data_IF_950505434881
#
_entry.id   IF_950505434881
#
_cell.length_a   1.000
_cell.length_b   1.000
_cell.length_c   1.000
_cell.angle_alpha   90.00
_cell.angle_beta   90.00
_cell.angle_gamma   90.00
#
_symmetry.space_group_name_H-M   'P 1'
#
loop_
_entity.id
_entity.type
_entity.pdbx_description
1 polymer ?
#
# COMPACT_ATOMS: atom_id res chain seq x y z
N UNK A 1 28.07 15.44 -10.08
CA UNK A 1 27.46 16.34 -9.14
C UNK A 1 27.06 15.49 -7.82
N UNK A 2 26.95 15.47 -6.14
CA UNK A 2 26.21 14.79 -5.67
C UNK A 2 25.06 15.23 -5.56
N UNK A 3 24.20 13.99 -5.22
CA UNK A 3 22.26 13.97 -5.29
C UNK A 3 21.99 14.41 -3.91
N UNK A 4 21.48 15.50 -3.51
CA UNK A 4 20.92 15.06 -2.10
C UNK A 4 20.55 14.33 -1.52
N UNK A 5 20.61 13.85 0.27
CA UNK A 5 19.51 12.96 0.30
C UNK A 5 18.16 13.53 1.41
N UNK A 6 17.01 12.87 1.55
CA UNK A 6 16.20 13.63 2.24
C UNK A 6 16.01 13.84 3.32
N UNK A 7 17.41 13.28 4.20
CA UNK A 7 17.62 14.37 5.26
C UNK A 7 18.44 15.33 5.28
N UNK A 8 19.56 15.66 4.34
CA UNK A 8 19.84 17.09 3.67
C UNK A 8 18.86 17.88 3.38
N UNK A 9 17.72 17.31 2.46
CA UNK A 9 16.81 18.38 2.01
C UNK A 9 15.94 18.92 2.99
N UNK A 10 15.76 17.88 4.38
CA UNK A 10 15.00 17.99 5.07
C UNK A 10 16.06 19.36 6.13
N UNK A 11 17.34 19.48 6.87
CA UNK A 11 17.69 20.18 6.86
C UNK A 11 18.09 21.06 6.51
N UNK A 12 18.12 21.64 5.11
CA UNK A 12 18.17 22.78 4.02
C UNK A 12 16.40 23.34 4.42
N UNK A 13 15.57 22.84 4.43
CA UNK A 13 14.16 23.58 4.75
C UNK A 13 13.66 23.83 5.89
N UNK A 14 14.83 23.54 6.90
CA UNK A 14 14.75 23.85 8.23
C UNK A 14 15.62 25.08 8.41
N UNK A 15 16.63 24.73 8.06
CA UNK A 15 17.89 26.13 8.26
C UNK A 15 18.09 27.23 7.61
N UNK A 16 17.81 26.91 6.14
CA UNK A 16 17.61 28.44 5.56
C UNK A 16 16.87 29.16 5.30
N UNK A 17 17.26 30.20 6.20
CA UNK A 17 16.29 31.45 5.86
C UNK A 17 15.71 32.16 5.10
N UNK A 18 16.14 32.10 3.85
CA UNK A 18 15.79 32.17 2.22
C UNK A 18 14.75 31.83 2.25
N UNK A 19 14.78 30.45 2.33
CA UNK A 19 13.45 29.49 1.35
C UNK A 19 12.48 29.28 2.64
N UNK A 20 13.04 29.25 4.13
CA UNK A 20 12.24 29.61 4.94
C UNK A 20 11.16 31.11 5.12
N UNK A 21 11.74 32.56 4.56
CA UNK A 21 10.71 33.32 4.34
C UNK A 21 9.65 33.22 3.80
N UNK A 22 9.62 32.73 2.76
CA UNK A 22 8.00 32.52 1.89
C UNK A 22 7.03 31.79 2.99
N UNK A 23 7.34 30.58 3.90
CA UNK A 23 6.56 30.18 4.56
C UNK A 23 6.17 30.45 5.75
N UNK A 24 7.18 31.52 6.28
CA UNK A 24 7.03 32.48 7.53
C UNK A 24 6.32 33.96 7.24
N UNK A 25 6.23 34.39 6.30
CA UNK A 25 5.54 35.59 6.02
C UNK A 25 3.71 35.06 6.34
N UNK A 26 3.58 36.04 7.43
CA UNK A 26 2.21 35.81 8.02
C UNK A 26 0.94 36.08 7.26
N UNK A 27 0.01 35.30 7.10
CA UNK A 27 -1.29 36.07 6.58
C UNK A 27 -1.66 37.31 6.90
N UNK A 28 -2.31 37.85 5.98
CA UNK A 28 -2.76 39.30 5.85
C UNK A 28 -3.48 39.41 6.98
N UNK A 29 -4.45 38.66 6.94
CA UNK A 29 -5.63 38.39 8.09
C UNK A 29 -5.22 38.45 10.07
N UNK A 30 -3.49 38.05 9.85
CA UNK A 30 -3.14 38.09 11.37
C UNK A 30 -2.09 39.09 11.50
N UNK A 31 -1.85 40.25 10.21
CA UNK A 31 -0.90 41.15 10.44
C UNK A 31 -1.31 42.38 11.05
N UNK A 32 -1.30 42.81 12.58
CA UNK A 32 -1.57 43.98 12.97
C UNK A 32 -0.54 45.21 12.62
N UNK A 33 0.35 45.40 12.65
CA UNK A 33 1.95 46.29 11.84
C UNK A 33 1.20 46.95 10.38
N UNK A 34 0.74 48.09 10.23
CA UNK A 34 0.97 48.90 8.44
C UNK A 34 1.90 48.77 7.80
N UNK A 35 3.12 48.66 8.54
CA UNK A 35 4.24 48.90 7.94
C UNK A 35 4.91 47.38 7.30
N UNK A 36 4.67 46.31 8.19
CA UNK A 36 4.83 44.92 7.97
C UNK A 36 3.49 44.30 7.10
N UNK A 37 2.47 45.35 6.67
CA UNK A 37 1.43 44.93 5.62
C UNK A 37 1.86 45.43 4.62
N UNK A 38 2.27 46.58 4.75
CA UNK A 38 2.68 46.97 3.22
C UNK A 38 3.87 46.72 2.75
N UNK A 39 4.50 46.00 3.47
CA UNK A 39 6.19 45.31 3.38
C UNK A 39 5.29 43.97 2.63
N UNK A 40 4.91 43.00 2.83
CA UNK A 40 4.37 41.76 2.55
C UNK A 40 3.30 41.96 1.71
N UNK A 41 2.43 42.68 1.69
CA UNK A 41 1.11 42.52 1.05
C UNK A 41 1.21 44.15 0.24
N UNK A 42 1.97 45.05 0.09
CA UNK A 42 2.00 46.21 -0.70
C UNK A 42 2.27 45.59 -1.88
N UNK A 43 1.28 46.62 -2.97
CA UNK A 43 1.36 46.12 -4.47
C UNK A 43 2.90 46.74 -4.63
N UNK A 44 3.16 45.91 -5.50
CA UNK A 44 5.03 46.67 -5.72
C UNK A 44 4.52 46.65 -7.35
N UNK A 45 4.24 45.60 -8.06
CA UNK A 45 3.88 46.55 -9.58
C UNK A 45 2.62 45.61 -9.67
N UNK A 46 1.59 46.19 -10.55
CA UNK A 46 0.47 45.70 -10.85
C UNK A 46 -0.42 44.47 -10.49
N UNK A 47 -0.41 44.68 -9.05
CA UNK A 47 -0.94 44.05 -8.06
C UNK A 47 -0.31 42.55 -7.88
N UNK A 48 0.34 42.71 -7.91
CA UNK A 48 1.61 41.45 -7.45
C UNK A 48 1.95 42.26 -5.42
N UNK A 49 1.89 40.85 -4.49
CA UNK A 49 2.77 41.41 -3.50
C UNK A 49 4.18 40.73 -3.12
N UNK A 50 5.19 41.11 -2.34
CA UNK A 50 6.21 40.50 -1.76
C UNK A 50 5.76 38.98 -1.75
N UNK A 51 4.80 38.52 -1.28
CA UNK A 51 4.74 36.80 -0.50
C UNK A 51 4.65 36.08 -1.98
N UNK A 52 3.76 36.63 -2.89
CA UNK A 52 3.49 35.87 -3.83
C UNK A 52 4.40 35.87 -4.99
N UNK A 53 5.36 36.58 -5.06
CA UNK A 53 6.11 37.28 -6.43
C UNK A 53 7.68 37.14 -5.84
N UNK A 54 8.05 38.70 -4.92
CA UNK A 54 9.76 38.72 -4.81
C UNK A 54 10.12 37.22 -3.68
N UNK A 55 9.78 37.14 -2.64
CA UNK A 55 9.78 36.12 -1.32
C UNK A 55 9.77 34.77 -2.17
N UNK A 56 8.81 34.36 -3.00
CA UNK A 56 8.57 33.09 -3.50
C UNK A 56 9.79 32.71 -4.66
N UNK A 57 9.76 33.67 -5.24
CA UNK A 57 11.24 33.71 -6.51
C UNK A 57 12.37 33.14 -5.70
N UNK A 58 12.45 33.85 -4.84
CA UNK A 58 13.80 33.99 -4.17
C UNK A 58 14.40 32.66 -3.35
N UNK A 59 13.26 32.26 -2.69
CA UNK A 59 12.69 30.82 -2.36
C UNK A 59 12.89 30.02 -2.85
N UNK A 60 12.34 29.99 -3.55
CA UNK A 60 12.91 28.49 -5.00
C UNK A 60 13.77 28.59 -5.89
N UNK A 61 14.41 29.97 -6.24
CA UNK A 61 16.07 29.92 -6.40
C UNK A 61 17.18 29.16 -5.65
N UNK A 62 16.79 29.42 -4.02
CA UNK A 62 17.98 28.32 -3.52
C UNK A 62 17.31 27.17 -3.34
N UNK A 63 16.07 26.98 -2.92
CA UNK A 63 16.16 25.52 -3.46
C UNK A 63 16.52 24.80 -4.63
N UNK A 64 16.35 25.65 -5.63
CA UNK A 64 17.09 25.00 -7.21
C UNK A 64 18.96 25.00 -6.95
N UNK A 65 19.17 26.01 -6.15
CA UNK A 65 20.41 25.88 -6.26
C UNK A 65 20.93 24.53 -5.46
N UNK A 66 20.31 24.88 -4.64
CA UNK A 66 20.56 23.57 -3.09
C UNK A 66 20.37 22.22 -3.41
N UNK A 67 19.50 22.13 -4.29
CA UNK A 67 19.13 20.72 -5.43
C UNK A 67 20.37 20.39 -6.43
N UNK A 68 20.83 21.45 -6.77
CA UNK A 68 21.97 21.21 -7.83
C UNK A 68 21.15 20.90 -9.49
N UNK A 69 19.67 21.64 -9.84
CA UNK A 69 19.08 21.73 -10.88
C UNK A 69 18.50 19.64 -10.76
N UNK A 70 18.26 19.20 -9.75
CA UNK A 70 17.43 17.65 -9.70
C UNK A 70 16.15 18.76 -9.50
N UNK A 71 14.84 18.14 -10.23
CA UNK A 71 13.59 18.69 -9.55
C UNK A 71 13.09 18.29 -7.92
N UNK A 72 12.00 19.41 -8.11
CA UNK A 72 11.81 19.86 -7.02
C UNK A 72 10.21 18.67 -6.37
N UNK A 73 9.82 18.17 -7.66
CA UNK A 73 8.77 17.61 -7.69
C UNK A 73 8.62 16.40 -8.90
N UNK A 74 8.29 15.10 -7.92
CA UNK A 74 8.17 13.82 -8.78
C UNK A 74 6.95 13.32 -8.72
N UNK A 75 6.30 12.89 -10.33
CA UNK A 75 5.42 12.00 -10.33
C UNK A 75 5.48 10.59 -11.16
N UNK A 76 5.06 10.08 -10.25
CA UNK A 76 5.66 8.55 -10.47
C UNK A 76 4.64 7.28 -10.29
N UNK A 77 4.47 6.47 -11.25
CA UNK A 77 3.06 5.59 -11.07
C UNK A 77 3.99 4.24 -10.84
N UNK A 78 3.81 3.41 -9.57
CA UNK A 78 4.22 2.23 -9.92
C UNK A 78 2.93 1.10 -9.32
N UNK A 79 3.90 -0.25 -10.12
CA UNK A 79 3.07 -1.60 -9.50
C UNK A 79 3.11 -1.78 -8.63
N UNK A 80 1.55 -2.09 -7.66
CA UNK A 80 1.71 -1.72 -6.10
C UNK A 80 2.27 -3.15 -5.37
N UNK A 81 2.40 -4.11 -5.92
CA UNK A 81 3.15 -5.37 -5.55
C UNK A 81 4.45 -5.79 -5.41
N UNK A 82 5.13 -4.88 -7.07
CA UNK A 82 6.77 -4.95 -6.89
C UNK A 82 7.25 -3.85 -6.43
N UNK A 83 6.28 -2.77 -6.44
CA UNK A 83 6.83 -1.19 -6.39
C UNK A 83 7.94 -1.07 -7.55
N UNK A 84 7.80 -1.24 -8.58
CA UNK A 84 8.54 -0.82 -9.54
C UNK A 84 7.63 0.04 -10.49
N UNK A 85 8.66 0.95 -10.68
CA UNK A 85 8.22 1.88 -11.82
C UNK A 85 7.37 1.83 -13.26
N UNK A 86 6.22 1.98 -13.72
CA UNK A 86 5.18 1.58 -14.74
C UNK A 86 4.99 3.09 -15.68
N UNK A 87 4.94 3.17 -17.37
CA UNK A 87 4.24 4.17 -17.64
C UNK A 87 3.09 3.49 -17.85
N UNK A 88 2.41 4.57 -17.68
CA UNK A 88 1.01 5.38 -18.39
C UNK A 88 0.50 5.23 -19.59
N UNK A 89 1.57 5.08 -20.63
CA UNK A 89 1.34 4.66 -21.91
C UNK A 89 1.13 2.86 -22.19
N UNK A 90 1.61 2.17 -21.28
CA UNK A 90 1.43 0.28 -21.33
C UNK A 90 -0.08 0.22 -20.86
N UNK A 91 -1.25 -0.16 -22.14
CA UNK A 91 -2.40 0.35 -21.74
C UNK A 91 -3.13 -1.62 -20.98
N UNK A 92 -1.93 -1.77 -20.39
CA UNK A 92 -1.76 -3.30 -19.57
C UNK A 92 -2.24 -2.97 -18.00
N UNK A 93 -2.24 -1.73 -18.16
CA UNK A 93 -2.62 -1.45 -16.44
C UNK A 93 -3.83 -0.38 -15.91
N UNK A 94 -5.10 -1.09 -16.35
CA UNK A 94 -6.34 -0.34 -15.67
C UNK A 94 -6.78 -0.98 -14.66
N UNK A 95 -6.12 0.06 -13.64
CA UNK A 95 -7.10 -0.18 -11.99
C UNK A 95 -5.89 -0.65 -11.02
N UNK A 96 -5.39 -0.73 -10.94
CA UNK A 96 -4.34 -1.25 -9.93
C UNK A 96 -2.96 -0.53 -9.79
N UNK A 97 -2.62 0.92 -10.44
CA UNK A 97 -1.29 1.27 -10.32
C UNK A 97 -1.48 2.35 -8.69
N UNK A 98 -0.68 2.09 -8.02
CA UNK A 98 -0.18 3.22 -7.06
C UNK A 98 0.05 4.59 -7.66
N UNK A 99 0.06 5.49 -7.17
CA UNK A 99 0.39 6.68 -7.71
C UNK A 99 1.14 7.70 -6.85
N UNK A 100 2.52 8.19 -6.91
CA UNK A 100 3.28 8.40 -5.93
C UNK A 100 3.36 10.05 -6.54
N UNK A 101 3.49 10.65 -5.69
CA UNK A 101 3.90 12.35 -5.66
C UNK A 101 4.57 12.69 -4.52
N UNK A 102 5.28 13.59 -5.03
CA UNK A 102 6.59 14.35 -4.31
C UNK A 102 6.73 15.73 -4.74
N UNK A 103 6.78 16.54 -3.65
CA UNK A 103 7.45 17.85 -3.41
C UNK A 103 8.06 18.17 -1.68
N UNK A 104 9.14 18.82 -2.70
CA UNK A 104 9.90 19.80 -1.29
C UNK A 104 9.40 20.82 -0.68
N UNK A 105 8.56 20.94 0.44
CA UNK A 105 7.89 21.66 0.87
C UNK A 105 8.82 22.28 2.37
N UNK A 106 7.83 23.04 3.57
CA UNK A 106 8.64 23.65 4.25
C UNK A 106 9.22 22.54 5.23
N UNK A 107 8.77 21.21 5.44
CA UNK A 107 9.28 20.63 6.36
C UNK A 107 9.86 19.32 6.02
N UNK A 108 10.45 19.87 4.72
CA UNK A 108 11.47 18.84 3.49
C UNK A 108 10.40 18.06 2.75
N UNK A 109 10.86 17.04 2.40
CA UNK A 109 10.40 15.98 1.21
C UNK A 109 9.03 15.28 1.76
N UNK A 110 7.90 15.84 1.25
CA UNK A 110 6.60 15.02 1.19
C UNK A 110 6.45 14.24 0.48
N UNK A 111 5.86 13.13 0.84
CA UNK A 111 5.67 11.65 -0.56
C UNK A 111 4.20 11.81 0.21
N UNK A 112 3.27 11.45 -0.91
CA UNK A 112 1.97 11.25 -1.36
C UNK A 112 2.03 10.35 -2.10
N UNK A 113 1.07 9.15 -1.26
CA UNK A 113 0.78 7.78 -1.91
C UNK A 113 -0.97 7.25 -2.11
N UNK A 114 -1.17 7.72 -3.22
CA UNK A 114 -2.57 6.61 -3.84
C UNK A 114 -1.98 5.60 -3.82
N UNK A 115 -2.87 4.41 -3.00
CA UNK A 115 -2.61 3.45 -3.18
C UNK A 115 -3.99 2.23 -3.38
N UNK A 116 -3.97 1.24 -4.37
CA UNK A 116 -5.64 0.75 -4.27
C UNK A 116 -6.16 -0.22 -3.05
N UNK A 117 -5.08 -0.11 -2.26
CA UNK A 117 -5.65 -1.39 -0.94
C UNK A 117 -5.66 -0.39 -0.21
N UNK A 118 -5.61 1.50 -0.09
CA UNK A 118 -5.39 2.41 1.18
C UNK A 118 -6.96 3.15 0.35
N UNK A 119 -7.97 3.34 1.54
CA UNK A 119 -8.70 4.60 1.28
C UNK A 119 -8.06 5.82 1.12
N UNK A 120 -8.52 6.76 0.45
CA UNK A 120 -7.53 8.04 0.17
C UNK A 120 -6.10 7.97 0.02
N UNK A 121 -5.44 9.56 0.14
CA UNK A 121 -4.34 9.80 -0.11
C UNK A 121 -3.69 9.78 1.35
N UNK A 122 -2.55 8.92 1.37
CA UNK A 122 -1.68 9.08 2.18
C UNK A 122 -0.49 10.29 2.27
N UNK A 123 -0.01 10.75 3.20
CA UNK A 123 1.36 11.46 2.93
C UNK A 123 2.17 11.40 4.32
N UNK A 124 3.49 11.64 4.09
CA UNK A 124 4.62 11.27 4.84
C UNK A 124 5.74 12.54 4.48
N UNK A 125 6.56 12.81 5.54
CA UNK A 125 7.81 13.68 5.64
C UNK A 125 9.29 12.71 5.27
N UNK A 126 9.43 11.99 4.32
CA UNK A 126 10.74 11.25 4.23
C UNK A 126 12.29 12.12 5.26
N UNK A 127 12.54 11.48 5.70
CA UNK A 127 13.78 11.54 6.64
C UNK A 127 14.79 10.67 6.39
N UNK A 128 15.03 10.19 5.31
CA UNK A 128 16.17 8.92 5.61
C UNK A 128 17.50 9.72 4.72
N UNK A 129 18.71 9.10 4.89
CA UNK A 129 19.66 9.10 4.68
C UNK A 129 20.03 9.03 2.78
N UNK A 130 18.58 7.57 2.41
CA UNK A 130 18.53 7.83 0.95
C UNK A 130 19.06 8.95 0.05
N UNK A 131 19.04 8.98 -1.16
CA UNK A 131 19.84 9.84 -2.23
C UNK A 131 18.18 10.32 -2.87
N UNK A 132 17.84 11.18 -2.84
CA UNK A 132 16.51 12.22 -3.15
C UNK A 132 16.59 12.35 -5.36
N UNK A 133 16.25 10.87 -5.29
CA UNK A 133 16.20 10.42 -6.92
C UNK A 133 14.82 9.46 -7.22
N UNK A 134 14.61 9.56 -8.24
CA UNK A 134 13.29 8.66 -8.56
C UNK A 134 13.24 7.15 -7.81
N UNK A 135 14.68 6.68 -7.63
CA UNK A 135 15.08 5.42 -6.92
C UNK A 135 14.59 5.49 -5.60
N UNK A 136 15.79 6.05 -5.22
CA UNK A 136 15.60 6.37 -3.90
C UNK A 136 14.06 7.27 -3.25
N UNK A 137 12.87 8.14 -3.99
CA UNK A 137 11.88 7.69 -3.69
C UNK A 137 10.59 6.38 -3.28
N UNK A 138 10.85 6.20 -4.64
CA UNK A 138 10.05 5.02 -4.84
C UNK A 138 10.46 3.62 -4.02
N UNK A 139 11.79 3.37 -3.39
CA UNK A 139 12.00 3.07 -2.44
C UNK A 139 11.74 3.54 -1.12
N UNK A 140 11.58 5.02 -0.38
CA UNK A 140 10.88 5.21 0.50
C UNK A 140 9.13 5.18 0.77
N UNK A 141 8.79 4.90 -0.67
CA UNK A 141 7.24 4.54 -1.06
C UNK A 141 7.02 3.66 -0.73
N UNK A 142 8.00 2.45 -1.31
CA UNK A 142 7.79 0.84 -0.99
C UNK A 142 7.90 0.91 0.68
N UNK A 143 8.92 1.61 1.64
CA UNK A 143 9.01 1.22 2.69
C UNK A 143 7.87 1.61 3.44
N UNK A 144 7.11 2.39 3.10
CA UNK A 144 5.92 3.22 3.77
C UNK A 144 5.01 2.08 3.64
N UNK A 145 4.55 1.69 2.01
CA UNK A 145 3.76 0.35 1.92
C UNK A 145 3.97 -0.43 2.33
N UNK A 146 4.48 -1.22 2.40
CA UNK A 146 5.30 -2.63 3.66
C UNK A 146 5.07 -2.15 4.74
N UNK A 147 5.25 -1.34 5.27
CA UNK A 147 5.27 -1.28 6.83
C UNK A 147 3.75 -0.90 7.31
N UNK A 148 3.03 0.26 6.61
CA UNK A 148 1.74 0.74 6.98
C UNK A 148 0.61 0.29 5.85
N UNK A 149 0.56 -0.31 4.66
CA UNK A 149 -0.93 -0.68 3.72
C UNK A 149 -0.52 -2.14 3.67
N UNK A 150 0.62 -2.84 3.77
CA UNK A 150 0.54 -4.13 3.21
C UNK A 150 0.41 -5.10 4.54
N UNK A 151 0.31 -6.16 4.69
CA UNK A 151 0.36 -7.15 5.39
C UNK A 151 1.84 -7.64 5.60
N UNK A 152 2.34 -8.07 6.52
CA UNK A 152 3.55 -9.00 6.52
C UNK A 152 3.87 -10.01 5.85
N UNK A 153 4.68 -9.85 5.19
CA UNK A 153 5.53 -11.18 4.37
C UNK A 153 4.96 -12.62 4.20
N UNK A 154 4.20 -13.15 3.36
CA UNK A 154 3.77 -14.64 3.72
C UNK A 154 2.42 -14.92 3.05
N UNK A 155 1.43 -16.16 3.50
CA UNK A 155 0.26 -16.05 2.60
C UNK A 155 -0.69 -15.21 3.14
N UNK A 156 -0.71 -14.30 4.33
CA UNK A 156 -1.89 -13.47 4.38
C UNK A 156 -1.59 -11.73 3.28
N UNK A 157 -0.14 -11.59 3.26
CA UNK A 157 0.18 -11.10 2.29
C UNK A 157 -0.02 -11.28 0.29
N UNK A 158 -0.12 -12.60 0.64
CA UNK A 158 0.14 -13.06 -0.75
C UNK A 158 -1.37 -13.42 -0.74
N UNK A 159 -2.28 -13.24 -0.45
CA UNK A 159 -4.15 -13.43 -0.36
C UNK A 159 -4.69 -12.00 0.04
N UNK A 160 -3.95 -10.88 0.41
CA UNK A 160 -4.47 -9.91 0.40
C UNK A 160 -4.18 -9.10 -0.58
N UNK A 161 -2.84 -9.30 -1.53
CA UNK A 161 -2.65 -8.99 -2.87
C UNK A 161 -3.37 -9.47 -4.00
N UNK A 162 -3.71 -11.14 -4.06
CA UNK A 162 -4.45 -11.66 -4.96
C UNK A 162 -5.87 -11.53 -4.74
N UNK A 163 -6.60 -11.20 -3.57
CA UNK A 163 -7.82 -10.66 -3.50
C UNK A 163 -8.17 -9.28 -3.08
N UNK A 164 -7.13 -8.50 -3.30
CA UNK A 164 -7.16 -7.12 -3.85
C UNK A 164 -8.01 -6.37 -2.07
N UNK A 165 -7.73 -7.07 -1.16
CA UNK A 165 -8.51 -6.80 0.06
C UNK A 165 -7.76 -5.65 0.77
N UNK A 166 -7.91 -4.72 1.22
CA UNK A 166 -7.29 -3.35 2.32
C UNK A 166 -6.88 -4.02 3.73
N UNK A 167 -5.73 -3.88 4.17
CA UNK A 167 -5.47 -4.33 5.86
C UNK A 167 -6.68 -4.67 6.50
N UNK A 168 -7.11 -3.21 6.42
CA UNK A 168 -8.58 -2.98 8.05
C UNK A 168 -9.24 -4.01 7.37
N UNK A 169 -9.57 -4.42 6.25
CA UNK A 169 -10.49 -4.88 6.09
C UNK A 169 -10.26 -6.78 5.97
N UNK A 170 -8.81 -6.94 6.08
CA UNK A 170 -8.48 -8.32 6.09
C UNK A 170 -8.66 -9.75 6.91
N UNK A 171 -9.10 -9.31 7.99
CA UNK A 171 -9.01 -9.73 8.87
C UNK A 171 -10.70 -10.33 9.29
N UNK A 172 -12.10 -9.40 8.72
CA UNK A 172 -12.92 -10.12 8.56
C UNK A 172 -13.65 -11.01 7.28
N UNK A 173 -12.88 -10.16 6.17
CA UNK A 173 -12.88 -10.67 4.67
C UNK A 173 -11.95 -12.22 5.29
N UNK A 174 -10.53 -12.35 5.49
CA UNK A 174 -10.12 -13.78 6.24
C UNK A 174 -11.18 -15.17 7.12
N UNK A 175 -11.99 -14.74 7.43
CA UNK A 175 -12.84 -15.17 8.26
C UNK A 175 -14.00 -16.06 7.49
N UNK A 176 -14.46 -15.18 6.74
CA UNK A 176 -15.46 -15.64 5.41
C UNK A 176 -14.91 -16.16 4.41
N UNK A 177 -13.77 -16.01 4.26
CA UNK A 177 -12.86 -16.84 3.06
C UNK A 177 -12.55 -18.09 3.63
N UNK A 178 -12.09 -18.29 4.89
CA UNK A 178 -11.89 -19.75 5.17
C UNK A 178 -13.44 -20.54 4.98
N UNK A 179 -14.58 -19.60 6.01
CA UNK A 179 -15.99 -20.41 6.09
C UNK A 179 -16.11 -20.93 4.77
N UNK A 180 -16.12 -20.00 3.79
CA UNK A 180 -16.49 -20.91 2.28
C UNK A 180 -15.66 -21.87 1.59
N UNK A 181 -14.11 -21.88 1.93
CA UNK A 181 -13.29 -22.99 2.02
C UNK A 181 -13.78 -24.50 2.09
N UNK A 182 -14.60 -24.08 3.77
CA UNK A 182 -14.75 -25.63 4.71
C UNK A 182 -16.27 -25.56 4.10
N UNK A 183 -17.01 -24.74 3.67
CA UNK A 183 -18.40 -25.11 3.50
C UNK A 183 -18.45 -25.82 1.64
N UNK A 184 -17.12 -25.15 0.93
CA UNK A 184 -16.95 -26.11 -0.64
C UNK A 184 -16.31 -27.46 -0.22
N UNK A 185 -15.28 -27.70 0.76
CA UNK A 185 -14.98 -28.85 1.15
C UNK A 185 -16.08 -30.36 1.31
N UNK A 186 -17.11 -29.64 2.49
CA UNK A 186 -17.93 -30.16 2.72
C UNK A 186 -18.33 -30.61 1.59
N UNK A 187 -18.81 -30.10 1.12
CA UNK A 187 -19.86 -29.88 -0.73
C UNK A 187 -19.41 -31.06 -1.43
N UNK A 188 -18.09 -31.05 -1.67
CA UNK A 188 -17.58 -31.72 -2.42
C UNK A 188 -17.04 -33.33 -1.81
N UNK A 189 -17.14 -33.20 -0.17
CA UNK A 189 -17.06 -34.36 0.17
C UNK A 189 -18.66 -35.22 0.20
N UNK A 190 -19.82 -34.09 -0.13
CA UNK A 190 -20.71 -35.06 0.41
C UNK A 190 -21.04 -35.65 -1.66
N UNK A 191 -20.80 -34.65 -2.51
CA UNK A 191 -20.61 -35.34 -3.68
C UNK A 191 -19.96 -36.27 -4.04
N UNK A 192 -18.52 -36.66 -3.27
CA UNK A 192 -17.96 -37.84 -3.57
C UNK A 192 -18.93 -38.79 -2.85
N UNK A 193 -19.55 -38.82 -1.41
CA UNK A 193 -20.31 -39.61 -1.03
C UNK A 193 -21.27 -39.74 -1.38
N UNK A 194 -22.44 -39.06 -2.24
CA UNK A 194 -23.31 -39.37 -3.08
C UNK A 194 -23.02 -40.30 -4.34
N UNK A 195 -21.70 -40.13 -4.96
CA UNK A 195 -21.24 -41.33 -5.98
C UNK A 195 -20.83 -42.46 -5.96
N UNK A 196 -20.41 -42.75 -4.56
CA UNK A 196 -20.42 -44.09 -3.96
C UNK A 196 -20.79 -44.58 -3.39
N UNK A 197 -22.40 -43.90 -3.26
CA UNK A 197 -23.58 -44.70 -2.81
C UNK A 197 -24.07 -45.76 -3.48
N UNK A 198 -24.17 -46.60 -2.83
CA UNK A 198 -24.65 -47.79 -3.10
C UNK A 198 -23.75 -48.86 -3.78
N UNK A 199 -22.38 -48.68 -3.66
CA UNK A 199 -21.12 -49.91 -3.99
C UNK A 199 -21.17 -50.65 -3.42
N UNK A 200 -21.85 -50.83 -2.09
CA UNK A 200 -21.82 -52.09 -1.41
C UNK A 200 -20.80 -53.15 -0.92
N UNK A 201 -19.99 -52.71 -1.23
CA UNK A 201 -18.56 -53.72 -1.36
C UNK A 201 -17.32 -52.87 -0.57
N UNK A 202 -17.40 -51.45 -0.31
CA UNK A 202 -16.34 -50.51 -0.24
C UNK A 202 -15.54 -50.97 1.56
N UNK A 203 -14.47 -51.56 1.40
CA UNK A 203 -13.72 -51.86 2.82
C UNK A 203 -13.08 -50.51 3.44
N UNK A 204 -12.80 -50.75 4.49
CA UNK A 204 -12.20 -49.37 5.43
C UNK A 204 -11.28 -49.33 5.25
N UNK A 205 -9.88 -49.51 4.70
CA UNK A 205 -8.86 -49.41 3.71
C UNK A 205 -8.65 -48.45 2.45
N UNK A 206 -9.76 -49.08 1.80
CA UNK A 206 -10.30 -48.42 0.33
C UNK A 206 -10.75 -46.83 0.39
N UNK A 207 -12.34 -47.31 1.74
CA UNK A 207 -12.57 -45.88 1.73
C UNK A 207 -11.65 -44.49 2.38
N UNK A 208 -10.53 -44.94 3.49
CA UNK A 208 -9.74 -44.14 4.10
C UNK A 208 -8.72 -43.45 2.89
N UNK A 209 -8.46 -44.53 2.04
CA UNK A 209 -7.42 -44.05 0.71
C UNK A 209 -7.95 -43.34 -0.07
N UNK A 210 -9.27 -43.47 -0.36
CA UNK A 210 -10.25 -42.43 -1.25
C UNK A 210 -10.42 -41.16 -0.14
N UNK A 211 -10.53 -40.93 0.82
CA UNK A 211 -10.98 -39.95 1.62
C UNK A 211 -9.64 -39.28 1.55
N UNK A 212 -7.90 -39.56 1.88
CA UNK A 212 -7.07 -39.02 1.53
C UNK A 212 -6.80 -38.58 0.37
N UNK A 213 -6.63 -39.38 -0.68
CA UNK A 213 -6.40 -38.89 -1.89
C UNK A 213 -7.67 -37.92 -2.49
N UNK A 214 -8.90 -37.50 -1.74
CA UNK A 214 -9.38 -36.14 -2.07
C UNK A 214 -9.12 -35.45 -1.07
N UNK A 215 -8.22 -35.30 -0.09
CA UNK A 215 -7.67 -33.79 0.58
C UNK A 215 -8.38 -33.98 1.74
N UNK A 216 -9.51 -34.66 1.65
CA UNK A 216 -10.76 -33.79 3.28
C UNK A 216 -9.87 -33.93 4.06
N UNK A 217 -9.36 -35.06 4.59
CA UNK A 217 -8.53 -34.89 6.10
C UNK A 217 -7.65 -33.49 5.91
N UNK A 218 -7.34 -32.94 5.62
CA UNK A 218 -6.59 -32.15 5.29
C UNK A 218 -7.40 -30.63 5.20
N UNK A 219 -7.99 -30.37 4.20
CA UNK A 219 -9.14 -29.29 4.25
C UNK A 219 -10.34 -28.80 5.33
N UNK A 220 -10.51 -30.44 6.17
CA UNK A 220 -10.69 -30.51 7.24
C UNK A 220 -10.28 -30.62 8.76
N UNK A 221 -8.81 -29.69 8.77
CA UNK A 221 -7.90 -30.50 9.64
C UNK A 221 -7.94 -31.44 10.86
N UNK A 222 -8.34 -32.58 10.19
CA UNK A 222 -8.97 -33.82 10.92
C UNK A 222 -7.85 -34.71 11.63
N UNK A 223 -7.97 -34.32 12.90
CA UNK A 223 -7.12 -35.43 13.73
C UNK A 223 -7.15 -36.78 13.65
N UNK A 224 -6.36 -37.56 13.88
CA UNK A 224 -6.27 -39.21 13.43
C UNK A 224 -7.73 -39.83 14.28
N UNK A 225 -8.16 -39.48 15.29
CA UNK A 225 -9.25 -39.81 15.96
C UNK A 225 -10.67 -39.78 15.09
N UNK A 226 -10.91 -38.09 14.38
CA UNK A 226 -12.03 -37.37 13.19
C UNK A 226 -11.49 -38.42 12.06
N UNK A 227 -10.38 -38.38 11.65
CA UNK A 227 -10.45 -39.17 10.59
C UNK A 227 -11.03 -40.93 9.93
N UNK A 228 -10.53 -41.41 11.55
CA UNK A 228 -11.01 -42.86 11.76
C UNK A 228 -12.57 -42.56 11.81
N UNK A 229 -12.98 -41.43 12.31
CA UNK A 229 -14.82 -41.84 12.51
C UNK A 229 -15.27 -41.04 10.82
N UNK A 230 -14.75 -40.23 10.46
CA UNK A 230 -15.52 -39.70 8.72
C UNK A 230 -15.25 -41.14 8.43
N UNK A 231 -14.03 -41.80 8.22
CA UNK A 231 -13.67 -42.80 7.01
C UNK A 231 -15.28 -44.26 7.41
N UNK A 232 -15.13 -44.78 8.96
CA UNK A 232 -16.03 -45.36 9.46
C UNK A 232 -17.66 -44.71 9.03
N UNK A 233 -17.69 -43.53 9.28
CA UNK A 233 -18.81 -43.03 8.69
C UNK A 233 -19.27 -43.45 7.27
N UNK A 234 -18.20 -43.33 6.35
CA UNK A 234 -17.91 -43.13 4.69
C UNK A 234 -18.19 -44.89 4.84
N UNK A 235 -17.76 -45.21 5.25
CA UNK A 235 -18.09 -47.46 4.85
C UNK A 235 -19.47 -47.52 5.17
N UNK A 236 -20.12 -46.96 6.44
CA UNK A 236 -21.51 -47.39 6.65
C UNK A 236 -22.65 -46.99 5.58
N UNK A 237 -22.44 -45.22 5.18
CA UNK A 237 -23.37 -44.47 4.23
C UNK A 237 -23.11 -45.18 3.19
N UNK A 238 -21.58 -45.86 2.35
CA UNK A 238 -21.43 -46.48 0.86
C UNK A 238 -22.26 -47.65 0.73
N UNK A 239 -22.40 -48.07 2.13
CA UNK A 239 -22.62 -49.99 1.98
C UNK A 239 -24.15 -49.78 2.88
N UNK A 240 -24.94 -48.66 2.85
CA UNK A 240 -26.13 -49.23 3.44
C UNK A 240 -27.04 -49.64 2.58
N UNK A 241 -27.74 -50.72 2.71
CA UNK A 241 -28.44 -50.41 1.48
C UNK A 241 -29.98 -50.13 0.97
#
# INVERSE_FOLDING_TARGET
MRTRTFQEIYDFCRTDDTYRSYFEASDESRITGARARKYYYGDIRRGQCRVGTFIYCQSMRQLERFLGGARQDHYIHVDPPSCREVSLKDDRFPGQTAYIVVHVRRQGVQIEIEHPLHDGWVHFTARSHRPFTREGIIAEAKSYIDSHILLAPGRYRDLQLEHMVSREQFPAWYRQYKKRLHDRAEAEHRDMVDRYRHRRDITYGEARDMLAASGIFFDLNCDEFERDEITEQFVQLCNRT
#
